data_IF_076526787282
#
_entry.id   IF_076526787282
#
_cell.length_a   1.000
_cell.length_b   1.000
_cell.length_c   1.000
_cell.angle_alpha   90.00
_cell.angle_beta   90.00
_cell.angle_gamma   90.00
#
_symmetry.space_group_name_H-M   'P 1'
#
loop_
_entity.id
_entity.type
_entity.pdbx_description
1 polymer ?
#
# COMPACT_ATOMS: atom_id res chain seq x y z
N UNK A 1 52.30 26.97 -9.16
CA UNK A 1 52.35 26.91 -8.09
C UNK A 1 50.23 26.13 -7.83
N UNK A 2 49.82 25.38 -6.31
CA UNK A 2 49.38 24.09 -6.72
C UNK A 2 47.89 24.50 -6.90
N UNK A 3 47.12 23.91 -7.68
CA UNK A 3 45.72 23.45 -8.23
C UNK A 3 45.39 22.56 -6.70
N UNK A 4 44.24 22.92 -5.77
CA UNK A 4 43.62 22.71 -5.16
C UNK A 4 42.33 21.69 -5.47
N UNK A 5 42.08 20.79 -5.49
CA UNK A 5 41.14 19.30 -5.96
C UNK A 5 40.26 19.53 -4.12
N UNK A 6 39.02 20.14 -4.36
CA UNK A 6 38.77 19.56 -2.84
C UNK A 6 37.80 18.61 -3.14
N UNK A 7 38.17 17.35 -2.70
CA UNK A 7 37.64 16.06 -3.37
C UNK A 7 36.46 15.78 -1.45
N UNK A 8 35.17 16.82 -1.72
CA UNK A 8 34.23 16.44 -0.81
C UNK A 8 33.60 14.87 -0.82
N UNK A 9 34.42 14.18 0.02
CA UNK A 9 33.67 12.99 0.44
C UNK A 9 32.38 12.94 1.23
N UNK A 10 31.34 12.42 0.62
CA UNK A 10 30.00 12.54 1.16
C UNK A 10 30.20 10.73 1.46
N UNK A 11 29.90 11.13 2.84
CA UNK A 11 29.90 10.21 3.96
C UNK A 11 28.69 9.47 3.66
N UNK A 12 28.13 8.35 3.40
CA UNK A 12 26.77 8.03 3.10
C UNK A 12 26.40 7.60 4.58
N UNK A 13 25.37 8.09 4.89
CA UNK A 13 24.65 7.81 5.57
C UNK A 13 23.50 6.61 5.24
N UNK A 14 24.29 5.40 5.82
CA UNK A 14 23.59 4.12 5.51
C UNK A 14 22.38 4.54 6.28
N UNK A 15 21.51 4.20 5.23
CA UNK A 15 19.65 4.72 5.88
C UNK A 15 19.37 3.31 6.60
N UNK A 16 19.23 3.27 7.89
CA UNK A 16 19.10 1.95 8.91
C UNK A 16 17.55 0.85 8.36
N UNK A 17 18.41 -0.51 7.69
CA UNK A 17 17.12 -1.04 7.36
C UNK A 17 15.90 -1.36 8.68
N UNK A 18 15.14 -1.15 8.96
CA UNK A 18 14.58 -1.31 10.21
C UNK A 18 13.98 -0.55 10.51
N UNK A 19 13.24 0.22 9.89
CA UNK A 19 11.35 0.08 10.43
C UNK A 19 10.70 -0.28 10.16
N UNK A 20 10.67 -1.17 11.32
CA UNK A 20 9.84 -2.55 11.72
C UNK A 20 8.58 -1.28 11.43
N UNK A 21 7.77 -2.34 10.53
CA UNK A 21 6.53 -1.63 10.11
C UNK A 21 5.56 -1.66 11.58
N UNK A 22 5.98 -0.31 11.77
CA UNK A 22 4.63 0.82 12.71
C UNK A 22 3.62 -0.34 12.89
N UNK A 23 2.90 -1.10 13.77
CA UNK A 23 1.90 -1.53 13.57
C UNK A 23 0.60 -0.52 13.33
N UNK A 24 -0.20 -0.84 12.88
CA UNK A 24 -1.23 0.22 12.44
C UNK A 24 -2.01 0.86 13.88
N UNK A 25 -1.92 1.05 14.92
CA UNK A 25 -2.08 1.72 16.12
C UNK A 25 -3.35 3.04 15.76
N UNK A 26 -3.60 3.08 14.74
CA UNK A 26 -4.78 4.44 14.67
C UNK A 26 -5.32 4.08 13.68
N UNK A 27 -6.26 4.27 13.66
CA UNK A 27 -8.00 4.12 13.51
C UNK A 27 -8.02 3.94 11.61
N UNK A 28 -8.44 2.61 11.08
CA UNK A 28 -9.06 2.75 9.81
C UNK A 28 -9.70 3.08 9.36
N UNK A 29 -9.27 4.13 8.14
CA UNK A 29 -10.04 4.67 7.33
C UNK A 29 -10.97 4.38 6.16
N UNK A 30 -11.76 4.96 5.48
CA UNK A 30 -12.25 4.24 4.44
C UNK A 30 -11.33 4.70 3.39
N UNK A 31 -11.16 3.81 2.42
CA UNK A 31 -9.91 4.06 1.21
C UNK A 31 -10.70 5.09 -0.43
N UNK A 32 -11.93 4.98 -0.10
CA UNK A 32 -12.55 6.52 -1.17
C UNK A 32 -13.26 7.49 -0.07
N UNK A 33 -13.13 8.25 -0.93
CA UNK A 33 -14.04 9.67 0.03
C UNK A 33 -15.49 9.73 -0.35
N UNK A 34 -16.23 10.21 0.55
CA UNK A 34 -17.26 10.27 -0.07
C UNK A 34 -18.54 9.21 0.70
N UNK A 35 -19.38 8.91 0.20
CA UNK A 35 -20.91 7.96 0.74
C UNK A 35 -19.95 6.43 0.95
N UNK A 36 -20.13 5.84 1.81
CA UNK A 36 -19.59 4.41 2.59
C UNK A 36 -20.30 3.67 2.05
N UNK A 37 -20.81 3.18 1.22
CA UNK A 37 -21.23 2.79 -0.01
C UNK A 37 -20.57 1.59 -0.40
N UNK A 38 -20.84 0.23 -0.25
CA UNK A 38 -20.58 -1.19 -0.70
C UNK A 38 -21.24 -1.75 -1.70
N UNK A 39 -21.15 -1.82 -3.18
CA UNK A 39 -22.18 -2.47 -3.70
C UNK A 39 -21.48 -3.60 -4.27
N UNK A 40 -20.69 -4.21 -4.41
CA UNK A 40 -20.70 -5.71 -4.20
C UNK A 40 -19.82 -5.83 -2.68
N UNK A 41 -20.55 -7.01 -1.93
CA UNK A 41 -20.32 -6.77 -0.54
C UNK A 41 -18.87 -8.58 -0.70
N UNK A 42 -18.20 -8.80 -0.07
CA UNK A 42 -17.20 -10.00 0.65
C UNK A 42 -18.05 -10.99 0.13
N UNK A 43 -17.44 -11.62 -0.38
CA UNK A 43 -18.18 -13.41 -0.67
C UNK A 43 -17.04 -14.41 -0.86
N UNK A 44 -17.06 -15.26 0.71
CA UNK A 44 -15.51 -16.24 0.89
C UNK A 44 -15.72 -16.92 -0.37
N UNK A 45 -14.69 -17.77 -0.85
CA UNK A 45 -14.75 -18.81 -1.75
C UNK A 45 -14.92 -20.13 -0.82
N UNK A 46 -15.28 -21.65 -1.56
CA UNK A 46 -16.28 -22.14 -0.72
C UNK A 46 -14.81 -22.89 -0.36
N UNK A 47 -13.45 -23.00 -1.46
CA UNK A 47 -12.10 -23.27 -1.02
C UNK A 47 -11.09 -22.26 -1.47
N UNK A 48 -10.16 -22.73 -0.88
CA UNK A 48 -8.85 -21.83 -0.97
C UNK A 48 -8.50 -21.11 -2.54
N UNK A 49 -8.90 -22.30 -3.47
CA UNK A 49 -9.03 -21.77 -4.87
C UNK A 49 -9.91 -21.50 -5.47
N UNK A 50 -11.24 -21.74 -4.83
CA UNK A 50 -12.33 -21.68 -5.89
C UNK A 50 -12.71 -20.48 -6.03
N UNK A 51 -13.83 -19.67 -6.96
CA UNK A 51 -14.41 -18.88 -7.36
C UNK A 51 -14.90 -17.77 -5.72
N UNK A 52 -14.89 -17.40 -5.75
CA UNK A 52 -15.33 -16.22 -4.62
C UNK A 52 -15.18 -14.60 -5.04
N UNK A 53 -15.64 -13.68 -4.22
CA UNK A 53 -15.25 -12.56 -4.34
C UNK A 53 -14.22 -12.00 -3.03
N UNK A 54 -13.25 -11.83 -3.11
CA UNK A 54 -12.36 -11.92 -1.95
C UNK A 54 -11.78 -10.45 -1.46
N UNK A 55 -12.93 -9.75 -1.45
CA UNK A 55 -12.62 -8.13 -0.94
C UNK A 55 -14.07 -7.56 -1.21
N UNK A 56 -14.34 -6.25 -1.03
CA UNK A 56 -15.14 -5.75 -1.36
C UNK A 56 -14.62 -4.58 -2.73
N UNK A 57 -16.16 -4.45 -3.49
CA UNK A 57 -15.77 -3.33 -3.69
C UNK A 57 -16.31 -2.16 -4.16
N UNK A 58 -15.56 -0.98 -4.02
CA UNK A 58 -16.86 0.40 -3.84
C UNK A 58 -16.47 0.91 -5.13
N UNK A 59 -18.03 1.83 -5.14
CA UNK A 59 -18.41 2.49 -6.69
C UNK A 59 -17.48 3.64 -6.39
N UNK A 60 -16.70 4.09 -7.20
CA UNK A 60 -16.48 5.35 -7.35
C UNK A 60 -16.07 5.50 -9.20
N UNK A 61 -16.00 7.29 -9.35
CA UNK A 61 -15.72 7.34 -10.84
C UNK A 61 -14.54 7.43 -11.14
N UNK A 62 -13.98 7.21 -11.91
CA UNK A 62 -12.67 6.64 -13.05
C UNK A 62 -12.08 8.10 -12.12
N UNK A 63 -10.70 7.70 -12.08
CA UNK A 63 -9.48 8.61 -12.02
C UNK A 63 -10.01 9.28 -9.99
N UNK A 64 -11.05 8.55 -9.55
CA UNK A 64 -11.29 9.20 -7.87
C UNK A 64 -9.90 8.69 -7.16
N UNK A 65 -9.31 9.23 -6.43
CA UNK A 65 -8.19 9.14 -5.41
C UNK A 65 -8.60 7.59 -4.44
N UNK A 66 -7.57 7.03 -4.33
CA UNK A 66 -7.77 5.48 -3.41
C UNK A 66 -6.59 6.27 -2.21
N UNK A 67 -6.91 6.22 -0.96
CA UNK A 67 -6.22 6.15 0.11
C UNK A 67 -5.99 5.21 0.71
N UNK A 68 -5.01 4.88 1.26
CA UNK A 68 -4.67 3.66 2.46
C UNK A 68 -5.48 3.70 3.50
N UNK A 69 -5.89 2.84 3.91
CA UNK A 69 -6.85 2.15 5.01
C UNK A 69 -6.32 2.45 6.07
N UNK A 70 -5.14 2.44 6.28
CA UNK A 70 -4.13 2.83 7.10
C UNK A 70 -2.86 3.13 7.52
N UNK A 71 -2.10 3.66 7.95
CA UNK A 71 -0.88 3.81 8.38
C UNK A 71 -0.23 1.85 7.82
N UNK A 72 0.72 2.08 6.92
CA UNK A 72 2.11 1.24 6.64
C UNK A 72 2.85 1.28 6.08
N UNK A 73 3.03 0.16 5.01
CA UNK A 73 4.71 0.14 4.69
C UNK A 73 4.08 -0.21 2.92
N UNK A 74 4.24 0.21 1.78
CA UNK A 74 3.85 -0.53 0.35
C UNK A 74 4.86 -1.26 0.56
N UNK A 75 4.18 -2.76 0.27
CA UNK A 75 4.96 -4.31 -0.25
C UNK A 75 5.25 -4.47 -1.62
N UNK A 76 4.15 -3.66 -2.46
CA UNK A 76 4.18 -3.86 -3.80
C UNK A 76 3.23 -3.12 -4.43
N UNK A 77 4.08 -2.71 -5.48
CA UNK A 77 3.16 -1.60 -6.55
C UNK A 77 3.64 -2.01 -7.90
N UNK A 78 2.32 -2.32 -8.77
CA UNK A 78 2.90 -2.82 -10.37
C UNK A 78 1.53 -3.31 -10.95
N UNK A 79 1.69 -3.77 -11.92
CA UNK A 79 0.64 -4.32 -12.64
C UNK A 79 0.70 -6.15 -12.45
N UNK A 80 -0.55 -6.23 -12.13
CA UNK A 80 -0.18 -7.69 -11.52
C UNK A 80 -1.48 -8.89 -12.78
N UNK A 81 -0.96 -9.50 -13.35
CA UNK A 81 -1.94 -10.06 -14.65
C UNK A 81 -2.59 -9.20 -15.23
N UNK A 82 -1.97 -7.88 -15.51
CA UNK A 82 -2.41 -6.68 -16.42
C UNK A 82 -3.67 -5.83 -15.70
N UNK A 83 -3.19 -6.03 -14.49
CA UNK A 83 -4.16 -4.91 -13.29
C UNK A 83 -3.24 -3.82 -11.98
N UNK A 84 -3.36 -2.80 -12.37
CA UNK A 84 -2.51 -1.91 -11.19
C UNK A 84 -2.68 -2.52 -10.17
N UNK A 85 -1.93 -2.84 -9.05
CA UNK A 85 -2.20 -3.60 -7.87
C UNK A 85 -1.13 -2.39 -7.30
N UNK A 86 -1.64 -2.23 -5.61
CA UNK A 86 -0.83 -1.91 -4.52
C UNK A 86 -1.21 -2.58 -3.27
N UNK A 87 0.08 -2.92 -2.63
CA UNK A 87 0.04 -3.75 -1.37
C UNK A 87 -0.06 -3.03 -0.03
N UNK A 88 -0.19 -2.85 0.64
CA UNK A 88 0.04 -2.30 2.22
C UNK A 88 0.58 -2.99 2.96
N UNK A 89 1.07 -3.13 3.82
CA UNK A 89 1.50 -4.02 5.48
C UNK A 89 1.35 -3.08 6.21
N UNK A 90 0.54 -3.51 6.89
CA UNK A 90 -0.03 -2.76 8.43
C UNK A 90 0.44 -3.66 9.65
N UNK A 91 1.49 -4.09 10.16
CA UNK A 91 2.36 -5.30 10.72
C UNK A 91 1.89 -6.44 10.31
N UNK A 92 0.49 -7.50 11.13
CA UNK A 92 0.43 -8.61 10.94
C UNK A 92 -0.90 -8.38 9.46
N UNK A 93 -1.06 -7.41 9.52
CA UNK A 93 -2.74 -7.22 8.67
C UNK A 93 -2.42 -6.63 7.10
N UNK A 94 -2.71 -6.90 5.71
CA UNK A 94 -2.55 -6.35 4.66
C UNK A 94 -3.80 -5.96 4.12
N UNK A 95 -3.74 -5.12 3.46
CA UNK A 95 -4.63 -4.26 2.42
C UNK A 95 -3.99 -4.28 1.01
N UNK A 96 -4.79 -4.61 -0.48
CA UNK A 96 -4.63 -4.52 -1.61
C UNK A 96 -5.59 -3.85 -2.24
N UNK A 97 -5.34 -2.75 -2.53
CA UNK A 97 -6.31 -1.61 -4.14
C UNK A 97 -5.85 -2.32 -4.96
#
# INVERSE_FOLDING_TARGET
MRRLVVLVLMLGSLGSPGAAAAAADGPWGWPVAGAREVGRPFAPPASRYSAGHRGVDLPAPAGTAVRAAGAGRVSYAGLLAGRGVVVVVHGTLRTTY
#
